data_IF_645799497405
#
_entry.id   IF_645799497405
#
_cell.length_a   1.000
_cell.length_b   1.000
_cell.length_c   1.000
_cell.angle_alpha   90.00
_cell.angle_beta   90.00
_cell.angle_gamma   90.00
#
_symmetry.space_group_name_H-M   'P 1'
#
loop_
_entity.id
_entity.type
_entity.pdbx_description
1 polymer ?
#
# COMPACT_ATOMS: atom_id res chain seq x y z
N UNK A 1 -22.80 3.26 -4.47
CA UNK A 1 -22.27 2.91 -3.19
C UNK A 1 -22.48 4.22 -2.37
N UNK A 2 -22.27 4.32 -1.08
CA UNK A 2 -22.21 5.77 -0.40
C UNK A 2 -20.63 5.66 0.26
N UNK A 3 -20.83 7.00 0.85
CA UNK A 3 -19.01 7.41 1.56
C UNK A 3 -19.30 6.71 3.04
N UNK A 4 -18.83 6.02 3.73
CA UNK A 4 -18.53 5.39 5.44
C UNK A 4 -18.43 6.84 5.94
N UNK A 5 -18.21 7.62 5.85
CA UNK A 5 -17.22 8.56 6.40
C UNK A 5 -16.87 9.94 5.69
N UNK A 6 -16.35 10.88 6.38
CA UNK A 6 -15.35 11.83 5.78
C UNK A 6 -14.38 11.55 4.90
N UNK A 7 -13.86 12.32 4.23
CA UNK A 7 -12.11 11.89 3.28
C UNK A 7 -11.25 12.14 4.27
N UNK A 8 -10.61 11.69 4.62
CA UNK A 8 -9.16 11.30 6.08
C UNK A 8 -8.26 12.13 4.79
N UNK A 9 -7.13 13.19 5.66
CA UNK A 9 -6.51 13.98 5.42
C UNK A 9 -5.57 13.69 6.18
N UNK A 10 -3.96 13.11 6.32
CA UNK A 10 -2.91 13.04 6.78
C UNK A 10 -1.92 13.86 6.35
N UNK A 11 -0.70 14.05 7.12
CA UNK A 11 0.56 14.37 7.16
C UNK A 11 1.55 13.63 7.52
N UNK A 12 2.28 13.03 6.84
CA UNK A 12 3.90 12.27 7.45
C UNK A 12 4.91 12.63 7.08
N UNK A 13 6.20 12.39 7.60
CA UNK A 13 7.60 13.10 8.00
C UNK A 13 8.22 12.24 7.26
N UNK A 14 7.75 11.87 5.75
CA UNK A 14 9.41 11.05 4.85
C UNK A 14 8.78 11.17 3.93
N UNK A 15 9.71 10.70 2.82
CA UNK A 15 9.61 10.84 0.94
C UNK A 15 8.42 10.32 0.82
N UNK A 16 7.14 10.56 -0.18
CA UNK A 16 6.22 9.25 -0.51
C UNK A 16 6.68 7.97 -1.24
N UNK A 17 8.59 8.03 -1.87
CA UNK A 17 8.71 6.68 -2.70
C UNK A 17 8.84 5.48 -1.65
N UNK A 18 9.11 6.11 -0.02
CA UNK A 18 9.25 4.98 0.73
C UNK A 18 8.44 4.52 1.21
N UNK A 19 7.17 4.92 0.99
CA UNK A 19 5.94 4.74 1.24
C UNK A 19 5.49 3.40 0.68
N UNK A 20 5.91 3.71 -0.73
CA UNK A 20 5.17 2.85 -1.92
C UNK A 20 6.62 1.51 -1.98
N UNK A 21 7.87 2.07 -1.15
CA UNK A 21 8.89 0.71 -1.18
C UNK A 21 8.18 -0.42 -0.07
N UNK A 22 7.55 0.27 0.99
CA UNK A 22 7.22 -0.52 1.87
C UNK A 22 5.47 -1.32 1.46
N UNK A 23 4.91 -0.30 0.66
CA UNK A 23 3.61 -1.09 0.35
C UNK A 23 3.41 -2.14 -1.04
N UNK A 24 4.49 -1.60 -1.53
CA UNK A 24 4.78 -2.97 -3.07
C UNK A 24 5.52 -4.26 -2.96
N UNK A 25 5.88 -4.99 -1.39
CA UNK A 25 6.06 -5.50 -1.01
C UNK A 25 5.25 -6.13 0.27
N UNK A 26 5.31 -7.68 0.43
CA UNK A 26 4.24 -7.92 1.49
C UNK A 26 5.04 -9.30 2.40
N UNK A 27 6.11 -9.18 2.03
CA UNK A 27 7.32 -10.38 2.65
C UNK A 27 7.53 -10.02 3.99
N UNK A 28 7.13 -8.73 4.57
CA UNK A 28 7.57 -7.84 6.12
C UNK A 28 6.26 -8.28 6.55
N UNK A 29 5.07 -8.51 6.10
CA UNK A 29 3.43 -9.05 6.82
C UNK A 29 3.98 -9.95 7.90
N UNK A 30 4.47 -10.96 7.62
CA UNK A 30 4.13 -12.07 8.72
C UNK A 30 5.38 -11.62 10.09
N UNK A 31 6.30 -10.77 9.86
CA UNK A 31 7.28 -10.31 10.80
C UNK A 31 7.21 -8.80 11.39
N UNK A 32 6.14 -8.43 10.81
CA UNK A 32 5.66 -6.80 11.59
C UNK A 32 4.33 -6.48 11.75
N UNK A 33 3.33 -7.10 11.46
CA UNK A 33 2.28 -6.68 11.32
C UNK A 33 1.42 -8.52 11.56
N UNK A 34 1.42 -8.51 12.90
CA UNK A 34 0.97 -9.35 13.91
C UNK A 34 -0.74 -9.68 13.20
N UNK A 35 -1.25 -8.64 13.49
CA UNK A 35 -2.86 -8.16 12.76
C UNK A 35 -3.26 -9.03 11.40
N UNK A 36 -2.70 -8.50 10.43
CA UNK A 36 -2.50 -9.16 9.80
C UNK A 36 -2.09 -10.53 9.02
N UNK A 37 -1.41 -10.61 9.80
CA UNK A 37 -1.00 -12.27 10.15
C UNK A 37 -1.55 -13.16 10.68
N UNK A 38 -2.58 -12.94 11.21
CA UNK A 38 -3.67 -13.30 12.20
C UNK A 38 -4.71 -13.18 11.32
N UNK A 39 -5.27 -12.35 10.81
CA UNK A 39 -6.21 -12.02 9.24
C UNK A 39 -5.87 -13.00 7.77
N UNK A 40 -4.92 -12.65 7.15
CA UNK A 40 -4.81 -13.11 6.28
C UNK A 40 -3.30 -14.25 5.66
N UNK A 41 -2.71 -14.24 7.29
CA UNK A 41 -1.08 -14.72 6.69
C UNK A 41 -0.55 -15.97 6.09
N UNK A 42 -1.72 -16.65 5.88
CA UNK A 42 -1.06 -18.60 5.43
C UNK A 42 -1.23 -17.74 3.79
N UNK A 43 -2.37 -16.77 3.28
CA UNK A 43 -3.03 -16.51 2.36
C UNK A 43 -2.50 -15.47 1.82
N UNK A 44 -1.57 -14.65 2.29
CA UNK A 44 -1.03 -13.59 2.02
C UNK A 44 -0.35 -13.58 0.64
N UNK A 45 -0.72 -12.75 -0.51
CA UNK A 45 0.14 -12.97 -1.63
C UNK A 45 0.38 -11.54 -2.32
N UNK A 46 1.63 -11.73 -2.66
CA UNK A 46 1.82 -10.37 -3.84
C UNK A 46 2.02 -11.08 -5.45
N UNK A 47 1.29 -10.60 -6.20
CA UNK A 47 0.70 -11.25 -8.04
C UNK A 47 0.92 -9.82 -8.63
N UNK A 48 0.83 -9.77 -10.00
CA UNK A 48 -0.03 -9.10 -11.22
C UNK A 48 -0.83 -9.58 -11.45
N UNK A 49 -1.16 -8.76 -12.17
CA UNK A 49 -2.16 -8.37 -13.30
C UNK A 49 -1.64 -7.36 -13.87
N UNK A 50 -1.36 -8.62 -14.98
CA UNK A 50 -0.64 -7.55 -16.35
C UNK A 50 1.13 -6.60 -15.62
N UNK A 51 0.55 -5.63 -15.49
CA UNK A 51 1.76 -4.53 -15.27
C UNK A 51 1.34 -3.95 -13.46
N UNK A 52 0.48 -4.14 -13.04
CA UNK A 52 -0.53 -3.56 -12.19
C UNK A 52 -0.20 -4.35 -10.69
N UNK A 53 0.74 -4.45 -9.06
CA UNK A 53 0.81 -4.90 -8.61
C UNK A 53 -0.78 -4.95 -7.89
N UNK A 54 -0.82 -6.43 -7.46
CA UNK A 54 -1.86 -7.05 -6.55
C UNK A 54 -1.32 -7.62 -5.57
N UNK A 55 -2.27 -7.31 -4.56
CA UNK A 55 -2.25 -7.97 -3.02
C UNK A 55 -3.23 -8.81 -2.51
N UNK A 56 -3.19 -9.79 -2.37
CA UNK A 56 -5.04 -11.01 -2.19
C UNK A 56 -4.77 -11.59 -0.38
N UNK A 57 -5.52 -11.79 -0.10
CA UNK A 57 -5.57 -12.26 1.09
C UNK A 57 -6.78 -12.79 1.29
N UNK A 58 -7.17 -13.99 2.15
CA UNK A 58 -8.35 -14.39 2.75
C UNK A 58 -8.43 -14.49 4.02
N UNK A 59 -9.65 -14.15 4.70
CA UNK A 59 -9.96 -13.95 5.69
C UNK A 59 -10.50 -15.80 5.95
N UNK A 60 -9.44 -16.40 6.94
CA UNK A 60 -9.44 -17.71 7.44
C UNK A 60 -10.34 -17.84 8.62
N UNK A 61 -10.61 -18.91 8.92
CA UNK A 61 -11.79 -19.82 10.22
C UNK A 61 -10.14 -20.00 11.08
N UNK A 62 -9.27 -19.43 11.02
CA UNK A 62 -8.08 -19.73 12.43
C UNK A 62 -8.67 -19.07 13.45
N UNK A 63 -8.47 -19.30 14.52
CA UNK A 63 -8.51 -18.62 15.89
C UNK A 63 -7.47 -17.49 16.05
N UNK A 64 -7.48 -16.08 16.06
CA UNK A 64 -6.67 -15.03 16.30
C UNK A 64 -6.96 -14.57 17.76
N UNK A 65 -5.70 -13.95 18.11
CA UNK A 65 -5.78 -13.17 19.49
C UNK A 65 -5.95 -12.09 19.74
N UNK A 66 -5.85 -10.96 18.55
CA UNK A 66 -6.18 -9.78 18.90
C UNK A 66 -7.80 -9.68 18.38
N UNK A 67 -8.20 -8.80 19.52
CA UNK A 67 -9.64 -9.09 19.50
C UNK A 67 -10.18 -8.17 18.41
N UNK A 68 -9.75 -7.32 17.76
CA UNK A 68 -10.14 -7.00 15.88
C UNK A 68 -10.02 -7.55 15.32
N UNK A 69 -9.36 -8.73 15.01
CA UNK A 69 -9.15 -9.75 13.83
C UNK A 69 -9.86 -10.87 14.80
N UNK A 70 -10.67 -11.01 15.69
CA UNK A 70 -10.84 -12.52 16.29
C UNK A 70 -12.77 -11.75 16.34
N UNK A 71 -12.76 -10.20 16.44
CA UNK A 71 -14.34 -10.16 16.23
C UNK A 71 -14.87 -9.41 14.66
N UNK A 72 -13.38 -9.11 14.06
CA UNK A 72 -14.06 -9.47 12.37
C UNK A 72 -14.39 -10.52 11.96
N UNK A 73 -13.17 -12.03 12.19
CA UNK A 73 -13.43 -13.16 11.45
C UNK A 73 -14.91 -13.34 12.08
N UNK A 74 -15.15 -13.31 13.35
CA UNK A 74 -16.63 -13.81 13.74
C UNK A 74 -17.79 -13.24 13.10
N UNK A 75 -17.85 -11.62 12.91
CA UNK A 75 -19.00 -10.87 12.57
C UNK A 75 -19.03 -11.17 10.97
N UNK A 76 -18.21 -10.99 10.49
CA UNK A 76 -17.68 -11.11 8.82
C UNK A 76 -19.22 -11.86 7.68
N UNK A 77 -20.16 -11.02 7.52
CA UNK A 77 -21.31 -11.70 7.01
C UNK A 77 -21.22 -11.90 5.76
N UNK A 78 -21.46 -13.31 4.98
CA UNK A 78 -21.80 -13.16 4.00
C UNK A 78 -22.60 -12.77 3.08
N UNK A 79 -21.67 -11.84 2.24
CA UNK A 79 -22.09 -11.18 1.27
C UNK A 79 -23.00 -11.80 0.07
N UNK A 80 -23.97 -11.91 0.46
CA UNK A 80 -24.83 -12.82 -0.79
C UNK A 80 -24.83 -12.27 -2.23
N UNK A 81 -24.54 -11.23 -2.67
CA UNK A 81 -24.22 -10.88 -4.03
C UNK A 81 -23.25 -11.13 -4.24
N UNK A 82 -22.14 -11.34 -3.70
CA UNK A 82 -20.83 -11.76 -4.05
C UNK A 82 -20.66 -13.28 -4.54
N UNK A 83 -19.81 -14.12 -5.45
CA UNK A 83 -19.68 -15.05 -5.79
C UNK A 83 -18.91 -15.57 -4.49
N UNK A 84 -18.90 -17.19 -4.19
CA UNK A 84 -18.67 -17.28 -2.70
C UNK A 84 -17.05 -17.69 -2.32
N UNK A 85 -16.43 -17.64 -3.38
CA UNK A 85 -14.72 -16.87 -3.60
C UNK A 85 -14.30 -15.93 -2.96
N UNK A 86 -15.01 -14.49 -3.07
CA UNK A 86 -14.78 -12.98 -3.16
C UNK A 86 -15.26 -12.81 -1.64
N UNK A 87 -16.52 -13.89 -0.81
CA UNK A 87 -16.77 -13.66 0.68
C UNK A 87 -15.64 -13.28 1.49
N UNK A 88 -14.81 -13.79 1.59
CA UNK A 88 -13.94 -13.77 2.71
C UNK A 88 -12.33 -13.11 1.87
N UNK A 89 -12.51 -12.91 0.46
CA UNK A 89 -11.12 -12.09 -0.16
C UNK A 89 -10.33 -10.64 0.18
N UNK A 90 -9.81 -10.57 0.61
CA UNK A 90 -9.40 -9.03 0.42
C UNK A 90 -8.14 -8.95 -0.63
N UNK A 91 -8.38 -7.55 -1.38
CA UNK A 91 -8.11 -7.06 -2.58
C UNK A 91 -7.14 -6.09 -2.49
N UNK A 92 -5.78 -5.77 -3.08
CA UNK A 92 -5.14 -4.54 -2.61
C UNK A 92 -4.67 -4.31 -4.55
N UNK A 93 -4.99 -3.01 -4.68
CA UNK A 93 -4.53 -3.20 -6.59
C UNK A 93 -3.69 -1.72 -6.35
N UNK A 94 -1.93 -1.59 -6.35
CA UNK A 94 -0.95 -0.73 -6.87
C UNK A 94 -1.22 0.07 -8.33
N UNK A 95 -1.76 1.18 -8.24
CA UNK A 95 -2.23 2.14 -8.86
C UNK A 95 -1.18 3.21 -8.93
N UNK A 96 0.18 2.88 -10.15
CA UNK A 96 1.38 4.14 -10.11
C UNK A 96 1.15 5.62 -11.09
N UNK A 97 1.53 6.32 -9.98
CA UNK A 97 2.47 6.37 -9.28
C UNK A 97 2.13 6.35 -7.66
N UNK A 98 1.05 6.72 -7.02
CA UNK A 98 1.07 7.11 -5.93
C UNK A 98 -0.43 6.79 -5.44
N UNK A 99 -1.08 5.99 -6.05
CA UNK A 99 -2.75 5.28 -5.26
C UNK A 99 -2.79 4.00 -4.86
N UNK A 100 -3.63 3.69 -4.20
CA UNK A 100 -3.95 2.21 -3.54
C UNK A 100 -5.64 2.27 -4.37
N UNK A 101 -5.98 0.94 -4.67
CA UNK A 101 -7.66 0.58 -4.62
C UNK A 101 -7.50 -0.47 -3.91
N UNK A 102 -8.36 -0.63 -2.69
CA UNK A 102 -8.18 -1.65 -2.39
C UNK A 102 -10.09 -2.79 -1.46
N UNK A 103 -10.19 -3.31 -1.79
CA UNK A 103 -11.74 -4.23 -1.25
C UNK A 103 -11.61 -5.16 -0.48
N UNK A 104 -12.45 -5.18 0.20
CA UNK A 104 -12.85 -5.68 1.77
C UNK A 104 -14.12 -6.09 1.00
N UNK A 105 -14.84 -7.66 1.34
CA UNK A 105 -16.38 -8.02 1.20
C UNK A 105 -17.01 -7.00 1.93
N UNK A 106 -17.07 -6.42 2.29
CA UNK A 106 -18.32 -5.20 3.05
C UNK A 106 -17.87 -4.23 2.61
N UNK A 107 -17.14 -3.63 2.20
CA UNK A 107 -16.18 -1.83 1.63
C UNK A 107 -15.06 -1.83 0.87
N UNK A 108 -15.12 -0.69 0.02
CA UNK A 108 -13.96 -0.49 -1.13
C UNK A 108 -13.55 0.71 -0.28
N UNK A 109 -12.16 1.01 -0.87
CA UNK A 109 -11.55 2.10 -0.17
C UNK A 109 -10.13 2.48 -1.10
N UNK A 110 -9.83 3.53 -0.92
CA UNK A 110 -8.83 3.93 -1.81
C UNK A 110 -7.87 4.95 -1.03
N UNK A 111 -6.49 5.09 -0.39
CA UNK A 111 -5.51 6.50 -0.24
C UNK A 111 -4.90 6.61 -1.65
N UNK A 112 -4.10 7.87 -0.99
CA UNK A 112 -2.84 8.16 -2.49
C UNK A 112 -2.02 9.15 -1.39
N UNK A 113 -0.75 8.75 -1.51
CA UNK A 113 0.61 9.53 -1.16
C UNK A 113 0.83 10.36 -2.07
N UNK A 114 0.53 11.64 -1.61
CA UNK A 114 0.41 13.51 -1.95
C UNK A 114 2.34 13.72 -1.79
N UNK A 115 3.17 14.03 -2.54
CA UNK A 115 4.62 14.53 -2.29
C UNK A 115 4.48 16.18 -2.04
N UNK A 116 4.58 16.17 -0.90
CA UNK A 116 4.43 17.72 -0.27
C UNK A 116 5.84 18.45 -0.10
N UNK A 117 7.45 17.47 -0.48
CA UNK A 117 8.51 18.29 -0.50
C UNK A 117 9.28 16.76 -0.17
N UNK A 118 10.73 16.92 -0.17
CA UNK A 118 11.27 15.64 0.28
C UNK A 118 11.21 14.67 0.94
N UNK A 119 11.04 15.08 2.22
CA UNK A 119 10.51 14.27 3.26
C UNK A 119 9.29 15.13 4.24
N UNK A 120 8.26 15.22 3.30
CA UNK A 120 6.50 15.57 3.73
C UNK A 120 6.02 14.74 2.67
N UNK A 121 4.97 13.86 2.82
CA UNK A 121 3.78 13.47 2.05
C UNK A 121 2.65 13.83 2.86
N UNK A 122 1.42 14.12 2.26
CA UNK A 122 -0.02 14.22 2.24
C UNK A 122 -0.80 12.92 1.67
N UNK A 123 -0.94 12.33 3.19
CA UNK A 123 -1.75 10.95 2.77
C UNK A 123 -3.41 11.26 2.79
N UNK A 124 -4.17 11.03 1.37
CA UNK A 124 -5.69 11.32 1.45
C UNK A 124 -6.31 9.80 1.39
N UNK A 125 -7.31 9.62 2.29
CA UNK A 125 -8.17 8.09 1.97
C UNK A 125 -9.34 8.41 1.78
N UNK A 126 -10.25 7.13 1.70
CA UNK A 126 -12.02 7.69 1.71
C UNK A 126 -12.27 5.83 1.38
N UNK A 127 -13.40 5.13 2.20
CA UNK A 127 -14.18 4.48 2.12
C UNK A 127 -15.39 4.69 1.58
N UNK A 128 -15.88 3.71 0.95
CA UNK A 128 -16.93 3.16 0.38
C UNK A 128 -17.98 1.71 0.86
N UNK A 129 -18.94 1.82 0.89
CA UNK A 129 -19.95 0.41 0.71
C UNK A 129 -21.34 0.68 0.26
N UNK A 130 -21.62 -0.35 0.85
CA UNK A 130 -23.55 -0.29 -0.03
C UNK A 130 -24.57 0.67 0.70
N UNK A 131 -25.13 0.83 0.42
CA UNK A 131 -26.43 1.45 1.65
C UNK A 131 -27.12 0.05 2.19
N UNK A 132 -27.93 0.86 3.15
CA UNK A 132 -29.07 0.10 3.93
C UNK A 132 -27.86 -0.97 5.03
N UNK A 133 -26.79 -1.04 5.06
CA UNK A 133 -26.11 -2.10 5.76
C UNK A 133 -26.46 -2.64 7.37
N UNK A 134 -26.55 -3.52 7.65
CA UNK A 134 -27.15 -4.36 8.82
C UNK A 134 -26.24 -3.94 9.82
N UNK A 135 -26.64 -3.94 10.78
CA UNK A 135 -25.83 -4.12 12.42
C UNK A 135 -24.22 -4.76 12.12
N UNK A 136 -24.36 -5.77 11.29
CA UNK A 136 -23.12 -6.89 11.44
C UNK A 136 -22.76 -6.14 10.34
N UNK A 137 -22.35 -5.45 9.21
CA UNK A 137 -21.95 -5.24 7.97
C UNK A 137 -21.50 -3.86 8.37
N UNK A 138 -21.98 -3.35 10.00
CA UNK A 138 -20.97 -2.08 10.43
C UNK A 138 -20.30 -2.32 11.13
N UNK A 139 -20.65 -3.31 11.54
CA UNK A 139 -19.47 -4.00 12.88
C UNK A 139 -18.39 -4.50 12.20
N UNK A 140 -18.51 -5.09 11.05
CA UNK A 140 -17.28 -5.97 10.59
C UNK A 140 -16.85 -4.58 9.66
N UNK A 141 -17.26 -3.85 8.97
CA UNK A 141 -17.04 -2.34 8.79
C UNK A 141 -15.45 -1.42 9.54
N UNK A 142 -16.54 -1.66 10.74
CA UNK A 142 -15.16 -0.90 12.08
C UNK A 142 -14.03 -1.23 12.18
N UNK A 143 -14.72 -3.08 12.25
CA UNK A 143 -13.08 -3.49 12.69
C UNK A 143 -12.60 -4.07 11.78
N UNK A 144 -12.45 -3.70 10.49
CA UNK A 144 -11.78 -3.96 9.53
C UNK A 144 -10.40 -2.43 9.81
N UNK A 145 -11.52 -1.43 9.90
CA UNK A 145 -11.24 -0.07 9.93
C UNK A 145 -9.88 0.20 10.76
N UNK A 146 -10.60 -0.61 12.27
CA UNK A 146 -8.99 -0.90 13.08
C UNK A 146 -8.27 -1.68 12.71
N UNK A 147 -8.41 -2.54 12.31
CA UNK A 147 -7.13 -3.14 11.56
C UNK A 147 -6.31 -2.70 10.71
N UNK A 148 -6.63 -1.95 9.64
CA UNK A 148 -6.02 -0.84 8.86
C UNK A 148 -5.34 0.17 9.69
N UNK A 149 -6.37 0.76 10.86
CA UNK A 149 -5.48 1.98 11.20
C UNK A 149 -4.01 1.39 12.29
N UNK A 150 -4.03 -0.47 12.90
CA UNK A 150 -3.05 -0.58 13.27
C UNK A 150 -2.01 -1.21 12.46
N UNK A 151 -2.18 -1.24 11.49
CA UNK A 151 -1.14 -1.41 10.31
C UNK A 151 -0.40 -0.11 9.81
N UNK A 152 -1.13 0.97 9.70
CA UNK A 152 -0.91 1.79 9.18
C UNK A 152 0.45 2.67 10.16
N UNK A 153 0.23 2.18 11.73
CA UNK A 153 0.88 2.91 12.85
C UNK A 153 2.22 1.88 12.71
N UNK A 154 2.01 0.72 12.37
CA UNK A 154 3.09 -0.21 12.28
C UNK A 154 4.07 -0.13 10.89
N UNK A 155 3.16 0.40 9.69
CA UNK A 155 4.16 0.71 8.85
C UNK A 155 4.70 2.42 8.74
N UNK A 156 4.31 3.16 9.60
CA UNK A 156 4.96 4.74 9.96
C UNK A 156 5.75 4.53 10.71
N UNK A 157 6.28 3.28 11.46
CA UNK A 157 7.45 3.28 11.77
C UNK A 157 8.63 2.40 10.50
N UNK A 158 8.19 1.77 10.06
CA UNK A 158 9.05 1.18 8.81
C UNK A 158 9.65 2.09 7.98
N UNK A 159 8.56 2.90 7.61
CA UNK A 159 9.19 4.01 6.77
C UNK A 159 9.94 5.14 7.12
N UNK A 160 9.65 5.28 8.48
CA UNK A 160 10.96 6.51 9.20
C UNK A 160 12.01 5.83 9.11
N UNK A 161 12.55 4.50 9.51
CA UNK A 161 13.43 3.81 9.62
C UNK A 161 14.04 3.94 8.28
N UNK A 162 13.34 3.33 7.32
CA UNK A 162 14.41 3.37 5.93
C UNK A 162 14.57 4.69 5.36
N UNK A 163 13.79 5.39 5.30
CA UNK A 163 13.80 6.97 5.15
C UNK A 163 15.33 7.30 5.75
N UNK A 164 15.70 6.98 6.84
CA UNK A 164 16.71 7.39 7.88
C UNK A 164 17.91 6.60 7.15
N UNK A 165 17.79 5.22 6.73
CA UNK A 165 18.98 4.27 6.41
C UNK A 165 19.17 4.63 5.15
N UNK A 166 18.07 5.32 4.12
CA UNK A 166 18.63 5.75 3.26
C UNK A 166 19.55 6.88 3.15
N UNK A 167 19.86 7.79 4.06
CA UNK A 167 20.22 9.00 4.35
C UNK A 167 21.70 8.69 4.66
N UNK A 168 22.04 7.36 4.84
CA UNK A 168 23.54 6.97 5.20
C UNK A 168 24.24 6.44 4.14
N UNK A 169 25.45 6.61 3.96
CA UNK A 169 26.77 6.57 3.17
C UNK A 169 26.86 4.83 2.83
N UNK A 170 26.00 4.01 3.44
CA UNK A 170 26.10 2.55 3.49
C UNK A 170 24.98 1.95 2.76
N UNK A 171 24.28 2.76 2.46
CA UNK A 171 22.63 2.34 2.40
C UNK A 171 22.76 1.60 0.67
N UNK A 172 22.28 0.27 0.54
CA UNK A 172 22.07 -0.04 -1.14
C UNK A 172 21.70 -0.09 -1.58
N UNK A 173 22.21 0.21 -2.92
CA UNK A 173 21.16 1.26 -3.90
C UNK A 173 20.66 0.49 -5.19
N UNK A 174 21.66 -1.22 -4.91
CA UNK A 174 20.93 -1.85 -6.20
C UNK A 174 21.22 -3.48 -5.45
N UNK A 175 20.41 -3.52 -4.15
CA UNK A 175 20.10 -4.92 -3.66
C UNK A 175 18.56 -5.52 -2.92
N UNK A 176 18.19 -5.54 -4.16
CA UNK A 176 16.72 -6.20 -4.09
C UNK A 176 16.58 -7.22 -4.62
N UNK A 177 15.65 -8.34 -3.93
CA UNK A 177 15.52 -9.73 -3.65
C UNK A 177 14.26 -10.43 -5.12
N UNK A 178 14.04 -10.95 -5.71
CA UNK A 178 13.11 -11.01 -6.62
C UNK A 178 11.29 -11.38 -5.62
N UNK A 179 11.67 -11.49 -4.70
CA UNK A 179 10.26 -11.16 -3.81
C UNK A 179 9.81 -9.83 -3.84
N UNK A 180 10.44 -8.64 -3.98
CA UNK A 180 10.63 -7.28 -3.54
C UNK A 180 10.37 -6.15 -5.16
N UNK A 181 9.57 -7.53 -6.26
CA UNK A 181 9.84 -7.46 -7.33
C UNK A 181 8.92 -6.19 -7.59
N UNK A 182 7.58 -5.82 -6.70
CA UNK A 182 6.46 -4.81 -6.73
C UNK A 182 7.74 -3.73 -6.66
N UNK A 183 8.73 -3.51 -5.55
CA UNK A 183 9.67 -2.32 -5.44
C UNK A 183 10.58 -1.67 -6.69
N UNK A 184 10.94 -2.86 -7.23
CA UNK A 184 11.75 -2.59 -8.40
C UNK A 184 11.38 -2.44 -9.58
N UNK A 185 10.03 -2.51 -9.79
CA UNK A 185 9.46 -2.58 -10.70
C UNK A 185 8.74 -0.71 -10.46
N UNK A 186 8.33 -0.46 -9.19
CA UNK A 186 8.11 0.91 -9.29
C UNK A 186 9.03 1.83 -9.69
N UNK A 187 10.32 1.51 -9.36
CA UNK A 187 11.49 2.71 -9.20
C UNK A 187 12.06 2.23 -10.62
N UNK A 188 11.97 1.15 -11.37
CA UNK A 188 12.19 1.49 -12.75
C UNK A 188 11.14 2.41 -13.46
N UNK A 189 9.84 2.23 -13.51
CA UNK A 189 8.93 3.15 -14.19
C UNK A 189 8.62 4.56 -13.78
N UNK A 190 9.35 4.57 -12.55
CA UNK A 190 9.90 6.29 -12.00
C UNK A 190 11.29 6.58 -12.87
N UNK A 191 12.01 5.84 -12.82
CA UNK A 191 13.61 5.93 -13.59
C UNK A 191 12.94 6.04 -15.20
N UNK A 192 11.90 5.47 -16.04
CA UNK A 192 11.61 5.52 -17.38
C UNK A 192 11.02 6.84 -17.38
N UNK A 193 9.87 7.29 -16.48
CA UNK A 193 9.23 8.53 -16.56
C UNK A 193 9.93 10.17 -16.23
N UNK A 194 11.22 9.93 -15.48
CA UNK A 194 12.16 10.91 -14.84
C UNK A 194 13.67 10.38 -14.93
N UNK A 195 14.13 9.96 -16.09
CA UNK A 195 15.59 9.47 -16.13
C UNK A 195 16.27 9.95 -15.70
N UNK A 196 16.68 11.18 -14.78
CA UNK A 196 17.88 12.21 -13.65
C UNK A 196 17.64 11.15 -12.67
N UNK A 197 16.60 10.55 -12.40
CA UNK A 197 16.39 9.33 -11.07
C UNK A 197 17.57 8.45 -11.19
N UNK A 198 18.39 8.09 -12.72
CA UNK A 198 18.94 7.10 -12.76
C UNK A 198 20.51 7.34 -12.03
N UNK A 199 20.48 8.77 -11.75
CA UNK A 199 21.61 9.40 -11.61
C UNK A 199 22.00 9.08 -9.79
N UNK A 200 23.33 8.62 -9.41
CA UNK A 200 23.91 8.45 -8.23
C UNK A 200 23.86 9.64 -7.50
N UNK A 201 24.34 10.93 -8.51
CA UNK A 201 24.02 12.22 -7.15
C UNK A 201 23.19 13.34 -8.26
N UNK A 202 22.51 14.00 -7.25
CA UNK A 202 21.55 15.01 -7.35
C UNK A 202 21.98 16.01 -8.51
N UNK A 203 21.22 16.25 -9.29
CA UNK A 203 21.50 17.05 -10.31
C UNK A 203 21.76 18.48 -9.77
N UNK A 204 22.48 19.44 -10.34
CA UNK A 204 22.71 21.03 -10.00
C UNK A 204 21.07 21.64 -10.01
N UNK A 205 20.61 22.39 -9.22
CA UNK A 205 19.62 23.11 -9.17
C UNK A 205 18.82 23.79 -10.21
N UNK A 206 17.66 23.54 -10.41
CA UNK A 206 17.22 24.07 -12.10
C UNK A 206 17.46 22.84 -13.10
N UNK A 207 18.44 21.88 -13.01
CA UNK A 207 18.94 21.64 -14.21
C UNK A 207 17.65 20.32 -14.22
N UNK A 208 17.13 19.77 -13.92
CA UNK A 208 16.43 18.92 -14.26
C UNK A 208 15.78 18.20 -15.16
N UNK A 209 15.16 19.77 -15.72
CA UNK A 209 14.19 19.70 -17.01
C UNK A 209 15.22 19.15 -18.30
N UNK A 210 16.21 20.05 -18.45
CA UNK A 210 17.14 20.00 -18.91
C UNK A 210 18.01 18.38 -19.05
N UNK A 211 18.20 18.03 -18.02
CA UNK A 211 19.23 16.72 -18.14
C UNK A 211 18.35 15.68 -18.31
N UNK A 212 16.88 15.58 -18.21
CA UNK A 212 15.45 14.83 -18.86
C UNK A 212 15.92 14.60 -20.27
N UNK A 213 15.73 15.77 -20.06
CA UNK A 213 15.56 16.16 -22.36
C UNK A 213 16.53 15.60 -23.15
N UNK A 214 17.60 16.05 -22.16
CA UNK A 214 18.97 14.82 -22.90
C UNK A 214 19.33 13.68 -22.90
N UNK A 215 18.84 13.07 -21.45
CA UNK A 215 18.77 11.79 -21.49
C UNK A 215 17.62 10.67 -22.17
N UNK A 216 16.19 11.48 -22.30
CA UNK A 216 15.15 10.80 -23.65
C UNK A 216 16.13 10.89 -24.57
N UNK A 217 16.66 11.99 -25.37
CA UNK A 217 17.20 11.74 -26.59
C UNK A 217 18.61 10.95 -27.01
N UNK A 218 18.96 10.41 -25.70
CA UNK A 218 20.21 9.30 -25.99
C UNK A 218 19.17 7.89 -26.07
N UNK A 219 18.29 7.48 -24.96
CA UNK A 219 17.89 6.66 -25.32
C UNK A 219 16.95 6.33 -27.10
N UNK A 220 16.28 7.41 -27.24
CA UNK A 220 15.64 6.85 -28.72
C UNK A 220 16.76 7.01 -29.88
N UNK A 221 18.15 6.74 -29.30
CA UNK A 221 18.90 6.34 -30.93
C UNK A 221 19.31 4.65 -31.20
#
# INVERSE_FOLDING_TARGET
MISLGEASVSEVRYNWKFFHDVDNEGYHVPSAHPALQELYGRSYRDDFIDCIPVSTGTVDDQPASTWSVARYKSLLPDMAHLPNESRRLWLYFGIFPNAIIYFYPEKAGYYMSLPCGPHKTRVISREYGLPNASRQVRAARYLSGRIDTLTSREDDALVRWLQEAAGTSVFPLDNLADIEAGVLQFHQRLKEKIPVMSRRRAPADGSIMDLNDRLNAMTAR
#
